data_IF_076947054487
#
_entry.id   IF_076947054487
#
_cell.length_a   1.000
_cell.length_b   1.000
_cell.length_c   1.000
_cell.angle_alpha   90.00
_cell.angle_beta   90.00
_cell.angle_gamma   90.00
#
_symmetry.space_group_name_H-M   'P 1'
#
loop_
_entity.id
_entity.type
_entity.pdbx_description
1 polymer ?
#
# COMPACT_ATOMS: atom_id res chain seq x y z
N UNK A 1 -45.88 7.20 -14.71
CA UNK A 1 -44.80 8.63 -15.32
C UNK A 1 -43.41 8.66 -14.32
N UNK A 2 -42.27 8.25 -14.15
CA UNK A 2 -41.38 7.81 -13.34
C UNK A 2 -40.14 9.42 -13.15
N UNK A 3 -40.98 10.51 -12.55
CA UNK A 3 -40.08 11.28 -12.00
C UNK A 3 -38.43 11.23 -11.89
N UNK A 4 -37.83 11.46 -12.95
CA UNK A 4 -36.00 11.89 -12.91
C UNK A 4 -36.20 12.50 -12.08
N UNK A 5 -35.87 12.48 -10.47
CA UNK A 5 -35.40 13.66 -10.04
C UNK A 5 -33.96 13.99 -10.81
N UNK A 6 -33.93 15.73 -10.65
CA UNK A 6 -32.76 16.24 -11.21
C UNK A 6 -31.22 16.19 -10.48
N UNK A 7 -30.38 15.82 -10.90
CA UNK A 7 -29.77 15.51 -9.84
C UNK A 7 -28.95 17.06 -9.44
N UNK A 8 -28.53 17.61 -8.59
CA UNK A 8 -28.03 18.24 -7.99
C UNK A 8 -26.53 18.24 -8.50
N UNK A 9 -26.39 19.47 -9.52
CA UNK A 9 -24.70 19.02 -9.80
C UNK A 9 -23.66 19.62 -8.69
N UNK A 10 -22.56 18.69 -7.94
CA UNK A 10 -21.63 18.63 -6.83
C UNK A 10 -20.46 19.63 -7.55
N UNK A 11 -20.26 20.75 -7.01
CA UNK A 11 -19.31 21.57 -7.34
C UNK A 11 -17.79 20.64 -7.05
N UNK A 12 -16.75 21.13 -8.54
CA UNK A 12 -15.74 20.30 -8.12
C UNK A 12 -15.09 21.05 -7.01
N UNK A 13 -13.99 19.91 -6.42
CA UNK A 13 -12.88 20.25 -5.45
C UNK A 13 -11.89 20.18 -5.99
N UNK A 14 -10.68 20.85 -4.91
CA UNK A 14 -9.93 21.03 -4.94
C UNK A 14 -9.23 19.54 -4.20
N UNK A 15 -8.31 18.65 -4.15
CA UNK A 15 -7.60 17.72 -3.49
C UNK A 15 -6.54 18.00 -3.19
N UNK A 16 -5.99 18.21 -1.78
CA UNK A 16 -4.74 18.67 -1.62
C UNK A 16 -3.60 18.15 -1.01
N UNK A 17 -4.31 16.52 -0.97
CA UNK A 17 -3.62 15.63 -0.77
C UNK A 17 -3.47 14.23 -1.19
N UNK A 18 -3.29 14.16 -2.57
CA UNK A 18 -3.37 12.85 -3.25
C UNK A 18 -1.87 12.47 -2.97
N UNK A 19 -1.86 10.53 -3.29
CA UNK A 19 -0.67 10.05 -3.26
C UNK A 19 -0.96 9.24 -4.69
N UNK A 20 0.15 8.60 -4.87
CA UNK A 20 0.34 7.72 -5.86
C UNK A 20 0.89 6.43 -5.30
N UNK A 21 0.93 5.10 -5.77
CA UNK A 21 1.51 3.68 -5.51
C UNK A 21 2.71 3.57 -6.25
N UNK A 22 3.84 3.59 -6.23
CA UNK A 22 4.59 3.66 -7.32
C UNK A 22 5.16 1.91 -8.00
N UNK A 23 5.30 2.11 -8.93
CA UNK A 23 5.84 0.16 -9.87
C UNK A 23 6.82 -0.42 -8.53
N UNK A 24 7.09 -1.46 -8.36
CA UNK A 24 7.88 -2.09 -7.55
C UNK A 24 9.16 -2.20 -7.87
N UNK A 25 9.46 -1.55 -9.19
CA UNK A 25 11.05 -1.95 -9.70
C UNK A 25 11.42 -0.28 -9.91
N UNK A 26 10.98 0.56 -8.82
CA UNK A 26 11.31 1.97 -9.11
C UNK A 26 12.96 2.33 -8.60
N UNK A 27 13.26 2.20 -7.42
CA UNK A 27 14.02 1.95 -6.17
C UNK A 27 15.25 1.04 -7.32
N UNK A 28 14.76 -0.06 -7.87
CA UNK A 28 16.01 -0.91 -8.19
C UNK A 28 16.79 -0.22 -9.48
N UNK A 29 15.52 0.01 -10.67
CA UNK A 29 16.17 0.89 -11.58
C UNK A 29 16.94 2.25 -11.68
N UNK A 30 16.24 2.96 -10.44
CA UNK A 30 16.94 3.98 -10.61
C UNK A 30 17.85 4.76 -9.14
N UNK A 31 17.71 3.82 -8.15
CA UNK A 31 19.17 4.42 -7.35
C UNK A 31 20.62 4.09 -7.36
N UNK A 32 21.09 4.91 -7.47
CA UNK A 32 22.48 4.84 -7.64
C UNK A 32 22.86 3.28 -6.87
N UNK A 33 23.81 2.33 -7.67
CA UNK A 33 24.38 1.14 -6.94
C UNK A 33 24.54 1.04 -5.75
N UNK A 34 25.42 1.81 -4.97
CA UNK A 34 25.51 1.36 -3.84
C UNK A 34 24.65 1.79 -3.00
N UNK A 35 23.58 2.30 -3.13
CA UNK A 35 21.83 2.39 -2.70
C UNK A 35 20.95 1.50 -2.96
N UNK A 36 20.74 0.58 -3.88
CA UNK A 36 19.76 -0.41 -4.27
C UNK A 36 19.78 -1.62 -3.21
N UNK A 37 20.62 -2.06 -2.70
CA UNK A 37 20.58 -3.01 -1.86
C UNK A 37 19.58 -2.57 -0.56
N UNK A 38 19.99 -1.29 -0.11
CA UNK A 38 19.41 -0.78 0.99
C UNK A 38 18.28 0.16 0.94
N UNK A 39 17.73 0.20 -0.42
CA UNK A 39 16.97 1.26 -0.93
C UNK A 39 15.57 0.09 -0.54
N UNK A 40 14.29 1.05 -0.89
CA UNK A 40 12.93 0.58 -0.64
C UNK A 40 12.97 -0.60 -1.73
N UNK A 41 12.00 -1.67 -1.36
CA UNK A 41 12.20 -2.80 -2.23
C UNK A 41 10.80 -3.19 -2.09
N UNK A 42 10.10 -3.99 -2.66
CA UNK A 42 8.64 -4.36 -2.72
C UNK A 42 9.00 -5.82 -2.98
N UNK A 43 8.85 -7.02 -1.86
CA UNK A 43 8.96 -8.18 -2.34
C UNK A 43 7.41 -9.09 -1.81
N UNK A 44 6.94 -10.30 -2.53
CA UNK A 44 5.77 -10.85 -2.52
C UNK A 44 5.86 -12.01 -1.34
N UNK A 45 5.53 -11.56 -0.59
CA UNK A 45 5.32 -12.57 0.63
C UNK A 45 3.98 -13.07 1.06
N UNK A 46 3.84 -14.24 1.71
CA UNK A 46 2.37 -15.09 2.44
C UNK A 46 1.93 -13.87 3.37
N UNK A 47 1.42 -13.66 3.62
CA UNK A 47 0.65 -12.38 4.90
C UNK A 47 -0.47 -13.20 5.58
N UNK A 48 -0.30 -13.53 6.78
CA UNK A 48 -1.32 -13.79 7.94
C UNK A 48 -2.22 -12.89 8.33
N UNK A 49 -3.14 -13.42 8.97
CA UNK A 49 -4.64 -12.49 9.34
C UNK A 49 -3.93 -11.02 9.92
N UNK A 50 -4.18 -9.73 9.36
CA UNK A 50 -4.14 -8.77 9.99
C UNK A 50 -5.20 -8.64 11.13
N UNK A 51 -4.94 -8.62 12.12
CA UNK A 51 -5.61 -7.74 13.19
C UNK A 51 -5.02 -6.18 13.64
N UNK A 52 -6.17 -5.57 13.37
CA UNK A 52 -6.08 -3.43 13.73
C UNK A 52 -6.52 -3.99 15.54
N UNK A 53 -4.49 -3.36 15.50
CA UNK A 53 -4.74 -2.82 17.25
C UNK A 53 -4.77 -1.73 17.98
N UNK A 54 -4.52 -0.66 16.59
CA UNK A 54 -4.86 0.71 16.48
C UNK A 54 -3.52 1.69 17.57
N UNK A 55 -3.10 2.56 17.45
CA UNK A 55 -1.98 3.59 17.48
C UNK A 55 -0.95 3.42 16.50
N UNK A 56 0.47 3.70 17.18
CA UNK A 56 1.41 3.79 16.29
C UNK A 56 1.69 2.39 15.06
N UNK A 57 1.26 1.27 15.92
CA UNK A 57 1.36 -0.26 15.05
C UNK A 57 0.01 -0.51 14.65
N UNK A 58 -0.37 0.32 13.63
CA UNK A 58 -1.59 -0.41 13.24
C UNK A 58 -2.41 -1.62 13.34
N UNK A 59 -1.60 -2.36 12.83
CA UNK A 59 -2.06 -3.98 12.58
C UNK A 59 -0.83 -4.44 13.52
N UNK A 60 -1.21 -5.38 13.85
CA UNK A 60 -0.55 -7.02 13.68
C UNK A 60 -1.04 -8.04 12.82
N UNK A 61 0.38 -8.41 12.56
CA UNK A 61 0.50 -9.76 11.71
C UNK A 61 1.72 -10.57 11.76
N UNK A 62 1.58 -11.61 10.62
CA UNK A 62 2.96 -12.24 10.58
C UNK A 62 3.27 -12.74 9.19
N UNK A 63 4.59 -12.74 8.33
CA UNK A 63 5.15 -12.95 7.24
C UNK A 63 5.12 -14.51 7.58
N UNK A 64 5.00 -15.04 6.42
CA UNK A 64 5.27 -16.22 5.08
C UNK A 64 4.72 -17.35 6.17
N UNK A 65 3.70 -16.66 6.48
CA UNK A 65 2.57 -18.09 7.06
C UNK A 65 2.43 -19.12 6.03
N UNK A 66 2.11 -20.25 6.89
CA UNK A 66 2.02 -21.44 5.59
C UNK A 66 0.48 -21.29 5.08
N UNK A 67 0.25 -21.15 3.28
CA UNK A 67 -1.38 -21.54 2.71
C UNK A 67 -1.87 -20.36 2.97
N UNK A 68 -1.25 -18.64 4.03
CA UNK A 68 -1.80 -17.59 3.64
C UNK A 68 -2.09 -17.23 2.39
N UNK A 69 -2.54 -15.67 1.93
CA UNK A 69 -2.68 -15.18 0.64
C UNK A 69 -1.21 -14.77 -0.11
N UNK A 70 -1.33 -14.67 -0.91
CA UNK A 70 0.03 -13.61 -1.45
C UNK A 70 -0.39 -12.50 -1.12
N UNK A 71 0.87 -11.37 -0.91
CA UNK A 71 0.63 -9.88 -0.36
C UNK A 71 2.27 -9.30 -1.07
N UNK A 72 1.71 -8.61 -1.98
CA UNK A 72 2.75 -7.18 -1.99
C UNK A 72 3.36 -6.44 -0.90
N UNK A 73 4.67 -6.52 -0.07
CA UNK A 73 5.01 -6.02 1.46
C UNK A 73 6.01 -5.03 0.59
N UNK A 74 5.98 -3.68 1.45
CA UNK A 74 7.21 -2.66 1.06
C UNK A 74 8.08 -3.09 2.35
N UNK A 75 9.63 -3.33 1.59
CA UNK A 75 10.40 -2.89 2.92
C UNK A 75 11.53 -2.09 2.97
N UNK A 76 11.67 -1.23 3.70
CA UNK A 76 12.60 -0.01 3.65
C UNK A 76 13.15 -0.07 5.04
N UNK A 77 14.75 -0.53 5.73
CA UNK A 77 15.19 -0.67 6.48
C UNK A 77 14.03 -1.45 7.71
N UNK A 78 13.95 -1.03 8.89
CA UNK A 78 12.83 -1.47 9.88
C UNK A 78 11.36 -1.29 9.79
N UNK A 79 10.95 -1.16 8.38
CA UNK A 79 9.76 -0.51 8.18
C UNK A 79 9.11 -1.17 6.86
N UNK A 80 8.45 -2.21 7.52
CA UNK A 80 7.74 -3.23 7.17
C UNK A 80 6.38 -3.22 6.63
N UNK A 81 5.86 -3.04 5.23
CA UNK A 81 4.46 -2.36 4.98
C UNK A 81 3.53 -3.40 4.29
N UNK A 82 2.56 -4.16 4.26
CA UNK A 82 2.25 -4.44 3.54
C UNK A 82 0.56 -3.71 3.06
N UNK A 83 0.94 -4.25 1.77
CA UNK A 83 0.25 -3.59 0.57
C UNK A 83 -1.08 -4.03 0.63
N UNK A 84 -2.23 -2.95 1.11
CA UNK A 84 -3.81 -3.93 1.25
C UNK A 84 -4.18 -3.38 -0.25
N UNK A 85 -4.70 -4.24 -0.98
CA UNK A 85 -4.67 -4.47 -2.19
C UNK A 85 -6.80 -4.76 -2.51
#
# INVERSE_FOLDING_TARGET
MTDTAARTPIPRIISVDDHIVEPPHLWQAWLPERFRERGPRVERRRLGEMKWVGGAKMYEYELDVPDAPWCDVWFFEDLVHPNKR
#
